data_IF_477100175922
#
_entry.id   IF_477100175922
#
_cell.length_a   1.000
_cell.length_b   1.000
_cell.length_c   1.000
_cell.angle_alpha   90.00
_cell.angle_beta   90.00
_cell.angle_gamma   90.00
#
_symmetry.space_group_name_H-M   'P 1'
#
loop_
_entity.id
_entity.type
_entity.pdbx_description
1 polymer ?
#
# COMPACT_ATOMS: atom_id res chain seq x y z
N UNK A 1 6.53 -31.28 -18.07
CA UNK A 1 5.66 -30.39 -18.11
C UNK A 1 6.37 -29.73 -19.68
N UNK A 2 5.83 -29.87 -20.55
CA UNK A 2 6.07 -28.85 -22.40
C UNK A 2 7.00 -27.57 -21.71
N UNK A 3 8.13 -27.01 -21.35
CA UNK A 3 8.55 -26.10 -21.00
C UNK A 3 8.41 -25.00 -21.84
N UNK A 4 7.59 -24.05 -20.91
CA UNK A 4 7.32 -22.60 -22.11
C UNK A 4 8.06 -21.46 -21.03
N UNK A 5 8.22 -20.46 -22.02
CA UNK A 5 9.01 -19.63 -21.28
C UNK A 5 8.26 -18.45 -20.71
N UNK A 6 8.07 -17.87 -19.54
CA UNK A 6 7.25 -17.30 -19.25
C UNK A 6 7.93 -15.75 -18.73
N UNK A 7 7.36 -14.41 -19.12
CA UNK A 7 7.46 -13.17 -18.38
C UNK A 7 6.20 -13.01 -18.11
N UNK A 8 6.49 -12.60 -16.85
CA UNK A 8 5.37 -11.97 -15.66
C UNK A 8 5.89 -10.14 -15.43
N UNK A 9 5.09 -9.94 -15.69
CA UNK A 9 4.81 -8.09 -15.56
C UNK A 9 4.02 -7.90 -14.01
N UNK A 10 5.14 -7.52 -13.05
CA UNK A 10 4.89 -7.19 -11.65
C UNK A 10 5.06 -5.56 -11.51
N UNK A 11 4.32 -5.20 -10.22
CA UNK A 11 5.08 -3.61 -9.42
C UNK A 11 6.32 -3.86 -9.11
N UNK A 12 7.22 -3.45 -9.65
CA UNK A 12 8.85 -3.78 -8.76
C UNK A 12 8.78 -3.74 -7.60
N UNK A 13 8.11 -2.79 -6.91
CA UNK A 13 7.90 -3.09 -5.20
C UNK A 13 6.70 -3.44 -4.84
N UNK A 14 6.78 -4.64 -4.40
CA UNK A 14 5.82 -5.63 -3.42
C UNK A 14 5.45 -6.55 -4.00
N UNK A 15 4.86 -6.23 -5.21
CA UNK A 15 4.33 -7.72 -6.07
C UNK A 15 5.38 -8.36 -6.65
N UNK A 16 6.13 -7.92 -7.35
CA UNK A 16 7.65 -8.63 -7.66
C UNK A 16 8.33 -9.43 -6.76
N UNK A 17 8.12 -9.01 -5.86
CA UNK A 17 8.66 -9.73 -4.19
C UNK A 17 7.79 -10.55 -3.83
N UNK A 18 6.54 -10.94 -4.14
CA UNK A 18 5.49 -11.91 -3.25
C UNK A 18 6.01 -12.40 -4.39
N UNK A 19 5.70 -12.78 -5.88
CA UNK A 19 5.67 -13.28 -6.56
C UNK A 19 6.86 -13.73 -7.10
N UNK A 20 8.43 -13.64 -6.66
CA UNK A 20 9.48 -14.22 -6.29
C UNK A 20 9.50 -15.53 -4.93
N UNK A 21 8.48 -15.08 -3.98
CA UNK A 21 8.57 -15.52 -2.54
C UNK A 21 7.55 -17.21 -3.54
N UNK A 22 6.37 -16.82 -4.17
CA UNK A 22 5.69 -17.85 -4.39
C UNK A 22 6.02 -19.02 -5.86
N UNK A 23 7.00 -18.21 -6.11
CA UNK A 23 7.68 -19.42 -7.50
C UNK A 23 8.84 -19.87 -6.57
N UNK A 24 9.68 -19.62 -5.59
CA UNK A 24 10.83 -20.31 -5.07
C UNK A 24 9.92 -21.24 -4.15
N UNK A 25 8.74 -21.08 -3.47
CA UNK A 25 8.00 -21.74 -2.36
C UNK A 25 6.93 -22.79 -2.85
N UNK A 26 6.35 -22.58 -3.74
CA UNK A 26 5.02 -23.72 -4.44
C UNK A 26 5.21 -23.92 -5.78
N UNK A 27 6.14 -23.22 -6.48
CA UNK A 27 6.89 -23.82 -7.50
C UNK A 27 8.67 -24.61 -7.73
N UNK A 28 8.87 -23.89 -6.79
CA UNK A 28 10.62 -24.15 -7.01
C UNK A 28 11.70 -23.53 -8.42
N UNK A 29 11.03 -22.81 -8.47
CA UNK A 29 11.24 -21.60 -9.66
C UNK A 29 12.28 -20.69 -9.14
N UNK A 30 13.61 -20.63 -9.47
CA UNK A 30 14.60 -19.24 -9.12
C UNK A 30 13.94 -18.39 -10.34
N UNK A 31 13.84 -17.20 -10.57
CA UNK A 31 13.20 -16.52 -11.56
C UNK A 31 14.47 -15.63 -11.93
N UNK A 32 14.64 -15.03 -12.99
CA UNK A 32 15.54 -14.13 -13.50
C UNK A 32 14.58 -12.63 -13.20
N UNK A 33 15.28 -11.59 -12.55
CA UNK A 33 14.82 -10.00 -12.45
C UNK A 33 15.24 -9.19 -12.95
N UNK A 34 14.51 -8.45 -13.45
CA UNK A 34 15.28 -7.37 -13.63
C UNK A 34 15.96 -6.29 -12.81
N UNK A 35 17.39 -5.87 -12.90
CA UNK A 35 17.74 -5.02 -11.98
C UNK A 35 17.21 -3.94 -11.17
N UNK A 36 16.14 -3.38 -11.65
CA UNK A 36 15.27 -2.42 -10.35
C UNK A 36 14.24 -3.17 -9.81
N UNK A 37 13.95 -4.62 -9.57
CA UNK A 37 13.83 -5.88 -9.26
C UNK A 37 14.45 -6.04 -8.04
N UNK A 38 15.88 -6.41 -8.53
CA UNK A 38 16.86 -6.83 -7.65
C UNK A 38 17.06 -6.02 -6.09
N UNK A 39 17.35 -4.88 -6.56
CA UNK A 39 17.01 -3.92 -5.45
C UNK A 39 15.88 -3.47 -4.60
N UNK A 40 14.88 -4.02 -5.07
CA UNK A 40 14.09 -4.27 -3.98
C UNK A 40 14.17 -5.64 -3.31
N UNK A 41 14.39 -6.59 -4.07
CA UNK A 41 14.48 -7.92 -3.33
C UNK A 41 15.74 -7.87 -1.96
N UNK A 42 16.92 -6.77 -2.56
CA UNK A 42 18.24 -6.78 -1.66
C UNK A 42 18.05 -6.57 -0.60
N UNK A 43 16.52 -5.10 -0.21
CA UNK A 43 16.35 -4.60 1.04
C UNK A 43 15.48 -5.55 1.68
N UNK A 44 14.54 -6.29 1.17
CA UNK A 44 13.98 -7.49 2.00
C UNK A 44 14.85 -8.40 2.67
N UNK A 45 15.89 -9.32 1.66
CA UNK A 45 17.02 -9.82 2.31
C UNK A 45 17.95 -9.20 3.71
N UNK A 46 17.96 -7.73 4.00
CA UNK A 46 18.51 -7.12 4.94
C UNK A 46 17.45 -7.35 6.57
N UNK A 47 16.44 -7.39 5.91
CA UNK A 47 15.00 -7.62 6.45
C UNK A 47 15.06 -9.49 6.99
N UNK A 48 15.98 -10.18 6.54
CA UNK A 48 15.45 -11.73 6.45
C UNK A 48 14.66 -12.20 6.09
N UNK A 49 13.92 -11.76 4.55
CA UNK A 49 12.94 -12.19 4.53
C UNK A 49 13.77 -12.69 2.36
N UNK A 50 14.16 -14.07 3.00
CA UNK A 50 14.95 -15.11 1.40
C UNK A 50 14.04 -14.59 0.39
N UNK A 51 15.01 -14.92 -0.86
CA UNK A 51 14.08 -14.02 -2.24
C UNK A 51 15.21 -15.25 -3.05
N UNK A 52 15.36 -16.35 -3.19
CA UNK A 52 16.05 -16.52 -4.76
C UNK A 52 15.64 -16.24 -5.90
N UNK A 53 16.79 -15.79 -7.32
CA UNK A 53 16.36 -15.13 -7.93
C UNK A 53 17.68 -14.96 -8.42
N UNK A 54 18.18 -14.95 -9.94
CA UNK A 54 18.63 -14.41 -10.79
C UNK A 54 18.53 -12.71 -11.44
N UNK A 55 19.84 -11.82 -11.25
CA UNK A 55 19.51 -11.35 -11.92
C UNK A 55 20.09 -10.76 -13.25
N UNK A 56 19.33 -9.87 -14.28
CA UNK A 56 19.38 -10.04 -15.75
C UNK A 56 20.70 -9.92 -16.04
N UNK A 57 21.18 -10.53 -17.03
CA UNK A 57 22.89 -10.31 -17.73
C UNK A 57 23.99 -10.94 -16.64
N UNK A 58 23.17 -11.52 -14.98
CA UNK A 58 24.50 -12.18 -14.60
C UNK A 58 24.76 -13.63 -15.02
N UNK A 59 25.53 -14.54 -14.85
CA UNK A 59 25.80 -16.00 -15.31
C UNK A 59 25.07 -16.71 -14.74
N UNK A 60 24.15 -16.27 -13.63
CA UNK A 60 23.20 -17.15 -13.41
C UNK A 60 21.68 -17.82 -14.24
N UNK A 61 21.59 -16.12 -14.51
CA UNK A 61 20.72 -16.21 -15.52
C UNK A 61 20.98 -16.46 -17.39
N UNK A 62 22.04 -16.54 -17.51
CA UNK A 62 22.58 -16.63 -18.39
C UNK A 62 22.25 -18.25 -18.48
N UNK A 63 22.90 -19.10 -17.94
CA UNK A 63 22.73 -20.62 -17.64
C UNK A 63 21.45 -20.85 -17.62
N UNK A 64 20.31 -20.45 -16.61
CA UNK A 64 18.79 -20.40 -16.64
C UNK A 64 17.85 -20.35 -17.93
N UNK A 65 18.34 -19.07 -18.74
CA UNK A 65 17.90 -18.71 -19.96
C UNK A 65 18.77 -19.92 -21.20
N UNK A 66 18.97 -20.92 -20.87
CA UNK A 66 19.64 -21.75 -21.53
C UNK A 66 18.35 -23.25 -21.22
N UNK A 67 17.95 -23.28 -20.39
CA UNK A 67 15.77 -23.72 -20.78
C UNK A 67 15.22 -23.16 -20.68
N UNK A 68 13.80 -23.60 -20.24
CA UNK A 68 12.98 -22.75 -19.52
C UNK A 68 12.89 -22.03 -18.53
N UNK A 69 12.86 -20.82 -18.94
CA UNK A 69 12.30 -19.87 -17.77
C UNK A 69 11.52 -19.05 -17.56
N UNK A 70 11.91 -18.39 -16.00
CA UNK A 70 10.76 -17.48 -15.53
C UNK A 70 11.59 -16.15 -15.73
N UNK A 71 10.90 -15.14 -16.04
CA UNK A 71 11.62 -13.19 -16.01
C UNK A 71 10.32 -12.84 -15.80
N UNK A 72 10.79 -11.80 -14.49
CA UNK A 72 9.87 -10.90 -13.97
C UNK A 72 10.25 -9.46 -14.41
N UNK A 73 9.71 -8.82 -15.16
CA UNK A 73 9.92 -7.86 -15.67
C UNK A 73 8.82 -5.99 -15.17
N UNK A 74 9.48 -5.38 -14.76
CA UNK A 74 8.45 -4.26 -14.55
C UNK A 74 7.12 -3.74 -15.04
N UNK A 75 5.94 -3.75 -14.45
CA UNK A 75 4.71 -3.64 -14.79
C UNK A 75 4.54 -3.29 -16.30
N UNK A 76 5.29 -1.58 -16.50
CA UNK A 76 4.98 -1.31 -17.27
C UNK A 76 6.20 -1.43 -18.55
N UNK A 77 6.91 -2.53 -18.45
CA UNK A 77 7.50 -3.00 -19.81
C UNK A 77 6.71 -3.79 -20.35
N UNK A 78 5.59 -4.83 -19.94
CA UNK A 78 5.09 -5.63 -20.69
C UNK A 78 4.16 -4.81 -21.61
N UNK A 79 4.50 -4.97 -22.52
CA UNK A 79 3.97 -3.96 -23.99
C UNK A 79 4.59 -4.91 -25.18
N UNK A 80 3.47 -4.53 -26.29
CA UNK A 80 4.06 -5.30 -27.40
C UNK A 80 5.20 -5.47 -28.11
N UNK A 81 6.38 -4.24 -27.71
CA UNK A 81 7.71 -4.36 -28.13
C UNK A 81 8.49 -5.33 -27.69
N UNK A 82 8.33 -5.40 -26.22
CA UNK A 82 9.04 -6.11 -25.42
C UNK A 82 8.23 -7.54 -25.89
N UNK A 83 7.67 -7.57 -25.89
CA UNK A 83 6.92 -8.72 -26.25
C UNK A 83 7.88 -9.36 -27.86
N UNK A 84 7.43 -8.30 -28.38
CA UNK A 84 8.49 -8.69 -30.11
C UNK A 84 9.75 -8.81 -30.31
N UNK A 85 10.51 -8.58 -28.57
CA UNK A 85 11.84 -8.32 -28.36
C UNK A 85 12.18 -10.32 -27.94
N UNK A 86 11.40 -9.88 -26.88
CA UNK A 86 11.82 -11.55 -26.32
C UNK A 86 11.19 -12.70 -27.04
N UNK A 87 10.29 -12.88 -28.29
CA UNK A 87 10.13 -13.38 -29.33
C UNK A 87 11.06 -14.19 -30.35
N UNK A 88 11.71 -12.72 -30.55
CA UNK A 88 13.05 -12.74 -31.56
C UNK A 88 14.23 -13.69 -30.74
N UNK A 89 14.47 -13.59 -29.62
CA UNK A 89 15.54 -14.26 -29.04
C UNK A 89 14.85 -15.39 -28.50
N UNK A 90 14.02 -16.07 -27.95
CA UNK A 90 13.46 -17.31 -27.53
C UNK A 90 12.16 -17.57 -27.99
N UNK A 91 12.06 -19.49 -28.47
CA UNK A 91 10.93 -19.38 -28.70
C UNK A 91 9.94 -19.77 -27.52
N UNK A 92 8.72 -19.78 -28.15
CA UNK A 92 7.19 -20.28 -27.18
C UNK A 92 7.53 -19.11 -25.76
N UNK A 93 7.58 -17.93 -26.28
CA UNK A 93 7.31 -16.87 -24.83
C UNK A 93 5.96 -16.28 -24.78
N UNK A 94 5.42 -17.07 -23.44
CA UNK A 94 4.19 -16.44 -22.85
C UNK A 94 4.27 -14.88 -21.87
N UNK A 95 3.51 -14.17 -22.01
CA UNK A 95 3.24 -13.07 -21.29
C UNK A 95 1.98 -12.82 -20.61
N UNK A 96 2.35 -12.70 -18.98
CA UNK A 96 1.51 -12.57 -18.29
C UNK A 96 1.44 -11.57 -17.52
N UNK A 97 0.72 -11.10 -16.15
CA UNK A 97 0.53 -9.49 -15.36
C UNK A 97 0.05 -10.19 -13.97
N UNK A 98 0.61 -9.68 -13.04
CA UNK A 98 0.27 -9.90 -11.98
C UNK A 98 0.13 -8.69 -11.20
N UNK A 99 -1.60 -8.38 -10.64
CA UNK A 99 -2.03 -7.67 -10.56
C UNK A 99 -2.80 -7.37 -9.88
N UNK A 100 -3.64 -6.90 -8.79
CA UNK A 100 -4.90 -6.51 -8.30
C UNK A 100 -5.86 -6.08 -8.85
N UNK A 101 -5.45 -5.45 -10.09
CA UNK A 101 -6.29 -4.47 -10.98
C UNK A 101 -7.27 -6.04 -11.99
N UNK A 102 -6.07 -6.94 -11.84
CA UNK A 102 -6.81 -8.03 -12.87
C UNK A 102 -8.37 -8.74 -12.46
N UNK A 103 -8.46 -8.39 -10.91
CA UNK A 103 -10.08 -8.74 -10.45
C UNK A 103 -10.76 -7.84 -11.31
N UNK A 104 -10.60 -6.87 -11.69
CA UNK A 104 -11.67 -5.69 -12.23
C UNK A 104 -11.44 -5.71 -13.91
N UNK A 105 -10.43 -5.26 -14.20
CA UNK A 105 -10.02 -5.09 -15.60
C UNK A 105 -9.36 -6.16 -16.71
N UNK A 106 -9.89 -6.27 -17.86
CA UNK A 106 -9.51 -7.61 -18.67
C UNK A 106 -7.82 -6.92 -19.59
N UNK A 107 -7.06 -7.90 -19.52
CA UNK A 107 -5.73 -7.30 -19.87
C UNK A 107 -5.22 -8.26 -22.11
N UNK A 108 -4.88 -7.62 -22.71
CA UNK A 108 -4.65 -8.06 -23.50
C UNK A 108 -3.40 -9.98 -23.25
N UNK A 109 -2.88 -9.30 -22.36
CA UNK A 109 -2.17 -10.43 -21.56
C UNK A 109 -3.03 -11.63 -20.62
N UNK A 110 -2.58 -12.52 -20.46
CA UNK A 110 -3.12 -13.40 -18.95
C UNK A 110 -2.60 -12.60 -17.94
N UNK A 111 -3.77 -12.43 -17.05
CA UNK A 111 -3.92 -11.21 -15.76
C UNK A 111 -3.92 -12.21 -14.60
N UNK A 112 -3.24 -12.44 -13.66
CA UNK A 112 -3.29 -12.49 -12.29
C UNK A 112 -3.73 -11.89 -11.11
N UNK A 113 -4.97 -11.71 -10.14
CA UNK A 113 -5.22 -10.91 -9.37
C UNK A 113 -4.55 -11.00 -7.85
N UNK A 114 -3.50 -10.61 -7.81
CA UNK A 114 -2.50 -10.24 -6.57
C UNK A 114 -2.58 -8.49 -6.22
N UNK A 115 -3.02 -8.70 -4.86
CA UNK A 115 -3.68 -7.26 -3.91
C UNK A 115 -3.02 -7.30 -2.92
N UNK A 116 -2.08 -6.40 -2.17
CA UNK A 116 -1.47 -6.25 -0.88
C UNK A 116 -2.75 -5.53 -0.16
N UNK A 117 -3.27 -5.17 -0.79
CA UNK A 117 -4.59 -5.01 0.23
C UNK A 117 -5.53 -5.72 1.00
N UNK A 118 -6.20 -5.09 2.17
CA UNK A 118 -7.22 -6.15 2.93
C UNK A 118 -8.39 -6.08 2.37
N UNK A 119 -8.73 -7.39 2.30
CA UNK A 119 -10.49 -7.33 1.68
C UNK A 119 -11.49 -6.40 2.55
N UNK A 120 -12.48 -6.30 2.04
CA UNK A 120 -13.84 -5.69 3.31
C UNK A 120 -13.89 -6.44 4.60
N UNK A 121 -13.68 -8.09 4.63
CA UNK A 121 -14.22 -8.60 5.61
C UNK A 121 -12.70 -8.38 6.46
N UNK A 122 -11.62 -8.46 5.91
CA UNK A 122 -10.04 -8.24 6.64
C UNK A 122 -10.60 -6.73 7.03
N UNK A 123 -10.58 -5.81 6.62
CA UNK A 123 -10.84 -4.38 6.84
C UNK A 123 -11.75 -4.34 8.12
N UNK A 124 -12.97 -4.68 8.21
CA UNK A 124 -13.78 -4.88 9.59
C UNK A 124 -12.85 -5.83 10.53
N UNK A 125 -12.86 -7.00 10.63
CA UNK A 125 -12.04 -7.54 11.33
C UNK A 125 -10.44 -6.35 12.07
N UNK A 126 -9.64 -6.26 11.36
CA UNK A 126 -8.83 -4.80 11.81
C UNK A 126 -9.31 -3.73 12.57
N UNK A 127 -10.40 -3.42 12.15
CA UNK A 127 -11.07 -2.39 12.78
C UNK A 127 -11.73 -2.81 14.78
N UNK A 128 -11.94 -4.45 14.07
CA UNK A 128 -12.47 -5.30 15.19
C UNK A 128 -11.55 -5.26 16.33
N UNK A 129 -10.55 -5.68 16.14
CA UNK A 129 -9.25 -5.79 16.97
C UNK A 129 -8.70 -5.22 17.00
N UNK A 130 -8.65 -3.67 16.62
CA UNK A 130 -7.80 -2.40 17.38
C UNK A 130 -8.10 -2.10 18.47
N UNK A 131 -9.43 -1.95 18.91
CA UNK A 131 -9.74 -1.73 19.82
C UNK A 131 -10.41 0.33 19.46
N UNK A 132 -10.15 0.46 18.66
CA UNK A 132 -10.37 1.99 18.30
C UNK A 132 -11.68 2.56 18.99
N UNK A 133 -11.14 3.92 19.59
CA UNK A 133 -12.59 4.44 20.06
C UNK A 133 -12.83 5.23 18.79
N UNK A 134 -12.17 5.51 18.22
CA UNK A 134 -12.82 6.10 16.50
C UNK A 134 -12.12 5.83 15.56
N UNK A 135 -12.69 5.44 14.42
CA UNK A 135 -12.06 5.13 12.98
C UNK A 135 -12.23 6.19 11.84
N UNK A 136 -10.94 6.49 11.31
CA UNK A 136 -11.11 7.48 10.54
C UNK A 136 -10.93 6.87 8.96
N UNK A 137 -11.92 6.26 8.23
CA UNK A 137 -11.77 5.87 6.79
C UNK A 137 -10.90 7.11 5.97
N UNK A 138 -9.96 6.46 5.35
CA UNK A 138 -9.30 7.27 4.04
C UNK A 138 -9.43 6.53 2.86
N UNK A 139 -9.00 6.71 1.88
CA UNK A 139 -8.92 6.11 0.53
C UNK A 139 -9.93 5.54 0.33
N UNK A 140 -10.48 5.03 -0.81
CA UNK A 140 -11.22 4.41 -1.50
C UNK A 140 -12.68 5.02 -1.39
N UNK A 141 -13.70 3.53 -1.12
CA UNK A 141 -15.19 4.10 -1.16
C UNK A 141 -15.19 4.97 0.81
N UNK A 142 -14.56 5.84 1.04
CA UNK A 142 -14.51 5.68 2.14
C UNK A 142 -15.60 5.90 3.00
N UNK A 143 -16.65 6.96 2.68
CA UNK A 143 -18.24 7.04 2.96
C UNK A 143 -19.15 6.21 2.97
N UNK A 144 -18.79 4.45 1.87
CA UNK A 144 -19.19 3.53 2.14
C UNK A 144 -18.93 2.85 3.14
N UNK A 145 -17.79 2.78 3.87
CA UNK A 145 -17.30 2.40 4.40
C UNK A 145 -17.69 2.63 6.59
N UNK A 146 -17.35 3.93 6.01
CA UNK A 146 -18.24 4.69 7.48
C UNK A 146 -19.64 4.42 7.58
N UNK A 147 -20.63 4.71 7.16
CA UNK A 147 -21.51 4.10 6.74
C UNK A 147 -22.10 2.82 7.54
N UNK A 148 -21.30 1.78 6.29
CA UNK A 148 -21.02 0.60 7.27
C UNK A 148 -20.71 -0.02 8.76
N UNK A 149 -18.85 0.61 9.12
CA UNK A 149 -19.11 1.06 10.43
C UNK A 149 -20.26 1.40 11.40
N UNK A 150 -20.41 2.17 10.94
CA UNK A 150 -21.95 2.58 11.98
C UNK A 150 -22.70 2.07 11.95
N UNK A 151 -23.66 1.41 10.99
CA UNK A 151 -24.41 0.35 11.29
C UNK A 151 -23.96 -0.70 12.39
N UNK A 152 -22.85 -0.95 12.63
CA UNK A 152 -22.13 -1.94 13.41
C UNK A 152 -21.87 -1.04 14.59
N UNK A 153 -22.16 0.10 14.80
CA UNK A 153 -21.77 0.72 16.03
C UNK A 153 -20.58 1.54 16.49
N UNK A 154 -19.58 1.28 15.54
CA UNK A 154 -18.60 1.99 15.55
C UNK A 154 -18.29 3.68 15.36
N UNK A 155 -17.76 4.21 16.48
CA UNK A 155 -17.60 5.93 16.09
C UNK A 155 -16.58 6.17 14.87
N UNK A 156 -16.84 6.11 13.40
CA UNK A 156 -16.50 6.21 12.30
C UNK A 156 -16.79 7.54 11.12
N UNK A 157 -15.85 7.85 10.45
CA UNK A 157 -15.79 9.31 9.85
C UNK A 157 -14.94 9.20 8.74
N UNK A 158 -15.25 9.47 7.57
CA UNK A 158 -14.31 10.00 6.89
C UNK A 158 -13.02 11.39 6.55
N UNK A 159 -11.98 10.71 6.36
CA UNK A 159 -10.60 12.16 6.48
C UNK A 159 -10.97 13.02 6.26
N UNK A 160 -12.19 13.76 5.67
CA UNK A 160 -12.95 14.90 5.02
C UNK A 160 -12.96 16.02 6.59
N UNK A 161 -14.35 14.84 6.75
CA UNK A 161 -14.91 15.55 8.46
C UNK A 161 -13.98 14.94 8.84
N UNK A 162 -13.02 14.34 9.50
CA UNK A 162 -12.43 14.44 10.65
C UNK A 162 -11.02 15.72 10.69
N UNK A 163 -10.83 15.86 9.42
CA UNK A 163 -9.91 17.02 9.02
C UNK A 163 -10.32 18.70 9.33
N UNK A 164 -12.38 18.94 9.08
CA UNK A 164 -13.32 19.59 9.54
C UNK A 164 -13.24 19.93 11.21
N UNK A 165 -13.22 18.57 11.58
CA UNK A 165 -13.55 18.49 13.10
C UNK A 165 -12.24 19.14 13.76
N UNK A 166 -11.02 18.71 13.77
CA UNK A 166 -9.41 18.84 13.63
C UNK A 166 -9.41 20.49 13.63
N UNK A 167 -9.91 20.99 13.01
CA UNK A 167 -9.78 22.50 12.36
C UNK A 167 -10.62 23.16 12.90
N UNK A 168 -11.89 22.76 13.74
CA UNK A 168 -12.82 23.62 14.53
C UNK A 168 -12.27 23.49 15.69
N UNK A 169 -11.37 22.58 16.07
CA UNK A 169 -10.83 22.69 17.73
C UNK A 169 -9.94 23.45 17.65
N UNK A 170 -8.87 23.73 16.71
CA UNK A 170 -7.87 24.55 16.76
C UNK A 170 -7.93 26.08 16.56
N UNK A 171 -9.44 26.32 16.25
CA UNK A 171 -10.32 27.45 16.23
C UNK A 171 -10.92 27.85 17.51
N UNK A 172 -11.44 27.33 17.71
CA UNK A 172 -12.03 27.41 19.12
C UNK A 172 -10.97 27.64 20.59
N UNK A 173 -10.49 26.76 20.21
CA UNK A 173 -9.35 26.34 21.24
C UNK A 173 -8.23 27.45 21.69
N UNK A 174 -7.68 28.28 20.30
CA UNK A 174 -7.46 29.13 20.78
C UNK A 174 -8.34 30.49 20.87
N UNK A 175 -9.27 30.71 20.77
CA UNK A 175 -10.55 31.73 21.34
C UNK A 175 -10.55 31.58 22.97
N UNK A 176 -10.35 30.40 23.31
CA UNK A 176 -10.66 29.97 24.53
C UNK A 176 -9.09 29.90 25.59
N UNK A 177 -8.39 30.23 25.00
CA UNK A 177 -6.52 30.56 25.56
C UNK A 177 -7.13 31.96 25.27
N UNK A 178 -7.47 32.66 24.46
CA UNK A 178 -7.46 34.31 24.35
C UNK A 178 -8.43 35.02 25.42
N UNK A 179 -9.66 34.27 25.55
CA UNK A 179 -10.63 34.76 26.49
C UNK A 179 -9.97 34.43 28.34
N UNK A 180 -9.02 33.10 28.20
CA UNK A 180 -8.94 32.77 29.76
C UNK A 180 -7.96 33.95 30.09
N UNK A 181 -6.77 34.53 28.72
CA UNK A 181 -5.98 35.39 29.01
C UNK A 181 -6.09 37.07 29.50
N UNK A 182 -7.66 37.06 28.77
CA UNK A 182 -8.35 38.47 28.91
C UNK A 182 -8.76 38.37 30.29
N UNK A 183 -9.21 37.30 30.74
CA UNK A 183 -9.84 36.92 32.11
C UNK A 183 -9.24 36.89 33.40
N UNK A 184 -7.68 36.78 33.26
CA UNK A 184 -6.62 37.03 33.81
C UNK A 184 -5.97 38.41 33.99
N UNK A 185 -6.63 39.10 32.79
CA UNK A 185 -6.55 40.42 32.90
C UNK A 185 -7.03 41.50 33.58
N UNK A 186 -8.17 41.08 34.04
CA UNK A 186 -9.26 42.00 34.57
C UNK A 186 -9.38 42.58 35.76
N UNK A 187 -8.95 44.03 36.47
CA UNK A 187 -9.00 44.21 37.18
C UNK A 187 -9.43 44.05 38.02
N UNK A 188 -9.30 43.67 39.81
CA UNK A 188 -9.77 43.32 40.47
C UNK A 188 -10.64 44.33 41.11
N UNK A 189 -11.81 44.82 41.08
CA UNK A 189 -12.78 45.21 42.19
C UNK A 189 -12.51 45.77 43.40
N UNK A 190 -11.63 46.47 44.00
CA UNK A 190 -11.70 46.98 45.29
C UNK A 190 -13.30 47.18 45.73
N UNK A 191 -13.36 46.65 46.80
CA UNK A 191 -14.51 46.73 47.35
C UNK A 191 -14.14 47.93 48.19
N UNK A 192 -14.99 49.36 48.35
CA UNK A 192 -14.46 50.17 49.36
C UNK A 192 -14.53 50.02 50.91
N UNK A 193 -13.56 50.51 51.07
CA UNK A 193 -13.19 50.49 53.41
C UNK A 193 -14.03 51.29 53.81
N UNK A 194 -14.95 50.77 54.05
CA UNK A 194 -15.64 51.63 55.15
C UNK A 194 -15.58 52.04 56.23
N UNK A 195 -14.56 53.15 56.65
CA UNK A 195 -13.88 53.86 57.80
C UNK A 195 -13.34 55.08 56.90
N UNK A 196 -13.52 56.48 56.60
CA UNK A 196 -13.31 57.92 57.11
C UNK A 196 -14.41 58.86 57.14
N UNK A 197 -14.92 58.97 58.59
CA UNK A 197 -15.32 59.81 59.38
C UNK A 197 -14.20 60.16 60.82
N UNK A 198 -13.26 60.90 60.38
CA UNK A 198 -13.14 61.79 61.27
C UNK A 198 -11.93 62.38 60.60
#
# INVERSE_FOLDING_TARGET
MTGQNVVFGAYSTGKAQELVHILNEFAHVTPIVDPVIERRCAVYERFGVRQERAVLGSPDAVDLQRGPFVHIIPFNHVNPQSEKWFLAQHKRVTFALVTGWAARFQYRYHAFPLSDHADFSEILSYVQQSGAKKVVCHYGHADVMVKELRNRGYNAMAEKEWKQQEKAKSSTGGVMQQMTLAASAAPQEQTPDPEFIR
#
